data_IF_610937749594
#
_entry.id   IF_610937749594
#
_cell.length_a   1.000
_cell.length_b   1.000
_cell.length_c   1.000
_cell.angle_alpha   90.00
_cell.angle_beta   90.00
_cell.angle_gamma   90.00
#
_symmetry.space_group_name_H-M   'P 1'
#
loop_
_entity.id
_entity.type
_entity.pdbx_description
1 polymer ?
#
# COMPACT_ATOMS: atom_id res chain seq x y z
N UNK A 1 13.77 -24.49 7.23
CA UNK A 1 12.78 -24.45 6.13
C UNK A 1 12.17 -23.21 6.52
N UNK A 2 11.67 -22.41 5.42
CA UNK A 2 10.58 -21.92 5.88
C UNK A 2 10.68 -20.39 5.63
N UNK A 3 11.09 -19.48 4.70
CA UNK A 3 10.99 -18.43 3.97
C UNK A 3 10.62 -18.48 2.73
N UNK A 4 11.97 -18.98 1.34
CA UNK A 4 11.97 -19.00 0.44
C UNK A 4 10.47 -20.01 -0.26
N UNK A 5 10.24 -21.09 0.65
CA UNK A 5 8.95 -21.80 0.78
C UNK A 5 7.38 -21.34 0.19
N UNK A 6 7.54 -20.16 1.07
CA UNK A 6 6.07 -19.30 0.57
C UNK A 6 6.45 -18.38 0.12
N UNK A 7 7.48 -17.96 -0.81
CA UNK A 7 7.24 -16.92 -1.99
C UNK A 7 6.98 -17.97 -3.15
N UNK A 8 7.50 -18.73 -3.27
CA UNK A 8 7.09 -19.63 -4.67
C UNK A 8 5.29 -20.49 -4.76
N UNK A 9 5.02 -20.52 -3.40
CA UNK A 9 3.27 -21.34 -3.09
C UNK A 9 2.54 -19.60 -3.30
N UNK A 10 3.09 -18.97 -2.95
CA UNK A 10 2.58 -17.09 -3.03
C UNK A 10 1.91 -17.23 -4.30
N UNK A 11 3.34 -17.15 -5.32
CA UNK A 11 3.61 -16.92 -6.99
C UNK A 11 2.66 -18.14 -7.79
N UNK A 12 2.52 -19.66 -7.19
CA UNK A 12 1.51 -20.08 -7.88
C UNK A 12 0.62 -20.12 -7.76
N UNK A 13 0.19 -19.78 -6.64
CA UNK A 13 -1.66 -18.82 -6.46
C UNK A 13 -1.57 -17.76 -7.20
N UNK A 14 -1.10 -16.80 -7.33
CA UNK A 14 -1.33 -15.57 -8.39
C UNK A 14 -1.37 -16.09 -9.70
N UNK A 15 -0.41 -17.68 -10.25
CA UNK A 15 -0.70 -17.63 -11.08
C UNK A 15 -2.10 -18.28 -11.89
N UNK A 16 -2.45 -19.30 -10.81
CA UNK A 16 -3.79 -20.27 -10.80
C UNK A 16 -4.92 -19.39 -10.47
N UNK A 17 -4.79 -18.08 -9.90
CA UNK A 17 -5.75 -17.30 -9.35
C UNK A 17 -5.81 -15.91 -9.47
N UNK A 18 -5.14 -15.40 -10.18
CA UNK A 18 -4.64 -13.76 -10.39
C UNK A 18 -5.99 -13.35 -10.92
N UNK A 19 -6.33 -14.12 -11.92
CA UNK A 19 -7.52 -13.24 -12.89
C UNK A 19 -8.57 -12.53 -11.91
N UNK A 20 -8.37 -13.23 -10.86
CA UNK A 20 -9.75 -13.06 -9.81
C UNK A 20 -9.63 -12.40 -8.64
N UNK A 21 -8.16 -11.52 -8.11
CA UNK A 21 -7.60 -10.84 -7.19
C UNK A 21 -8.01 -9.21 -7.62
N UNK A 22 -8.33 -8.95 -6.81
CA UNK A 22 -8.86 -7.34 -6.89
C UNK A 22 -8.51 -6.44 -5.93
N UNK A 23 -7.97 -7.08 -4.94
CA UNK A 23 -7.10 -6.04 -3.41
C UNK A 23 -6.12 -6.96 -3.42
N UNK A 24 -4.90 -6.51 -2.87
CA UNK A 24 -4.06 -7.15 -2.48
C UNK A 24 -3.30 -6.02 -1.46
N UNK A 25 -2.48 -6.53 -0.45
CA UNK A 25 -1.72 -5.74 0.34
C UNK A 25 -0.17 -6.11 0.79
N UNK A 26 1.04 -5.39 1.26
CA UNK A 26 2.21 -6.13 1.32
C UNK A 26 2.37 -4.83 2.43
N UNK A 27 2.28 -5.40 3.23
CA UNK A 27 2.91 -4.66 4.77
C UNK A 27 3.93 -5.84 5.63
N UNK A 28 4.59 -5.50 6.17
CA UNK A 28 5.75 -5.94 6.99
C UNK A 28 5.16 -6.29 8.45
N UNK A 29 5.12 -7.71 8.56
CA UNK A 29 4.70 -8.12 10.00
C UNK A 29 5.80 -8.40 11.38
N UNK A 30 6.74 -8.40 10.43
CA UNK A 30 8.09 -8.85 11.16
C UNK A 30 9.17 -7.25 11.19
N UNK A 31 10.27 -7.30 12.10
CA UNK A 31 11.37 -6.19 11.59
C UNK A 31 12.27 -7.25 11.73
N UNK A 32 12.32 -7.91 10.74
CA UNK A 32 13.67 -9.31 10.39
C UNK A 32 14.23 -8.96 8.81
N UNK A 33 15.29 -8.52 9.26
CA UNK A 33 16.49 -8.82 7.92
C UNK A 33 16.33 -8.25 6.97
N UNK A 34 17.17 -6.98 6.39
CA UNK A 34 16.88 -5.81 5.11
C UNK A 34 17.01 -6.36 4.38
N UNK A 35 17.35 -7.30 3.32
CA UNK A 35 17.99 -7.31 2.18
C UNK A 35 16.99 -8.65 1.46
N UNK A 36 16.67 -10.10 2.34
CA UNK A 36 15.94 -10.94 1.73
C UNK A 36 14.78 -10.88 1.62
N UNK A 37 13.97 -10.47 2.81
CA UNK A 37 12.45 -10.07 2.34
C UNK A 37 12.18 -8.75 1.37
N UNK A 38 13.21 -8.03 0.88
CA UNK A 38 13.36 -6.62 0.20
C UNK A 38 13.21 -7.60 -1.33
N UNK A 39 14.24 -8.39 -1.54
CA UNK A 39 14.52 -9.21 -2.90
C UNK A 39 12.91 -10.11 -3.10
N UNK A 40 12.35 -10.62 -2.02
CA UNK A 40 10.99 -11.53 -2.10
C UNK A 40 9.83 -10.38 -2.42
N UNK A 41 9.80 -9.35 -1.64
CA UNK A 41 9.18 -8.18 -2.25
C UNK A 41 9.27 -7.83 -3.41
N UNK A 42 10.10 -7.77 -3.84
CA UNK A 42 10.59 -7.65 -5.40
C UNK A 42 9.55 -8.61 -6.16
N UNK A 43 10.19 -9.84 -5.82
CA UNK A 43 9.78 -11.02 -7.12
C UNK A 43 8.26 -11.11 -6.91
N UNK A 44 7.75 -11.24 -5.61
CA UNK A 44 6.35 -10.94 -5.59
C UNK A 44 5.36 -10.04 -6.39
N UNK A 45 6.02 -8.89 -6.35
CA UNK A 45 5.40 -7.50 -6.87
C UNK A 45 5.66 -7.82 -8.53
N UNK A 46 6.82 -8.19 -9.26
CA UNK A 46 6.80 -8.72 -10.26
C UNK A 46 5.52 -9.54 -11.15
N UNK A 47 5.43 -10.84 -9.88
CA UNK A 47 4.59 -11.93 -10.68
C UNK A 47 3.07 -11.45 -9.96
N UNK A 48 2.69 -10.46 -9.22
CA UNK A 48 1.50 -9.77 -8.96
C UNK A 48 1.36 -8.73 -10.32
N UNK A 49 1.90 -8.12 -10.69
CA UNK A 49 1.80 -7.50 -12.11
C UNK A 49 1.80 -8.09 -13.29
N UNK A 50 2.39 -9.35 -13.20
CA UNK A 50 2.07 -10.18 -14.38
C UNK A 50 0.88 -10.99 -14.17
N UNK A 51 0.54 -11.24 -13.46
CA UNK A 51 -0.81 -12.48 -13.07
C UNK A 51 -2.16 -12.11 -12.50
N UNK A 52 -1.91 -10.77 -11.68
CA UNK A 52 -3.35 -10.18 -11.79
C UNK A 52 -3.79 -8.95 -12.59
N UNK A 53 -4.35 -9.22 -13.34
CA UNK A 53 -4.80 -7.81 -14.43
C UNK A 53 -5.98 -7.11 -14.26
N UNK A 54 -6.43 -7.19 -12.77
CA UNK A 54 -7.86 -6.79 -12.37
C UNK A 54 -8.04 -5.76 -10.88
N UNK A 55 -6.20 -5.71 -10.66
CA UNK A 55 -6.18 -4.75 -9.68
C UNK A 55 -6.82 -3.00 -8.83
N UNK A 56 -7.33 -3.39 -8.40
CA UNK A 56 -8.18 -1.67 -7.73
C UNK A 56 -8.04 -1.58 -6.84
N UNK A 57 -7.57 -2.45 -5.70
CA UNK A 57 -7.03 -1.61 -4.37
C UNK A 57 -5.47 -2.44 -4.03
N UNK A 58 -4.46 -1.04 -3.60
CA UNK A 58 -3.53 -1.62 -2.78
C UNK A 58 -2.96 -0.95 -2.16
N UNK A 59 -2.62 -1.97 -0.93
CA UNK A 59 -2.02 -1.44 0.05
C UNK A 59 -0.62 -1.85 0.64
N UNK A 60 0.25 -0.52 0.58
CA UNK A 60 1.75 -1.01 1.15
C UNK A 60 1.80 -0.41 2.34
N UNK A 61 3.28 -0.40 3.10
CA UNK A 61 3.79 0.28 4.37
C UNK A 61 5.08 0.55 3.72
N UNK A 62 5.10 1.07 2.81
CA UNK A 62 6.88 1.48 2.31
C UNK A 62 6.52 2.38 1.47
N UNK A 63 6.29 3.94 1.22
CA UNK A 63 6.00 4.18 0.04
C UNK A 63 7.26 4.78 -0.46
N UNK A 64 8.60 4.93 -0.21
CA UNK A 64 9.73 5.40 -0.75
C UNK A 64 10.28 3.67 -1.54
N UNK A 65 9.55 2.71 -1.77
CA UNK A 65 10.00 1.20 -2.11
C UNK A 65 9.91 1.64 -3.80
N UNK A 66 10.75 1.68 -5.02
CA UNK A 66 11.00 2.21 -6.45
C UNK A 66 9.84 1.18 -6.90
N UNK A 67 9.45 0.13 -6.29
CA UNK A 67 8.57 -0.89 -7.05
C UNK A 67 6.88 -0.68 -6.61
N UNK A 68 6.92 0.40 -5.64
CA UNK A 68 5.38 0.76 -6.00
C UNK A 68 5.14 1.67 -7.10
N UNK A 69 6.22 2.38 -7.61
CA UNK A 69 6.13 3.50 -8.49
C UNK A 69 6.15 2.14 -9.74
N UNK A 70 6.91 1.27 -9.64
CA UNK A 70 6.87 0.36 -10.73
C UNK A 70 5.66 -0.40 -11.06
N UNK A 71 5.23 -0.29 -9.91
CA UNK A 71 3.58 -1.54 -10.10
C UNK A 71 2.92 -0.70 -10.32
N UNK A 72 2.73 0.84 -9.91
CA UNK A 72 1.70 2.02 -10.89
C UNK A 72 1.82 1.94 -12.20
N UNK A 73 3.09 2.05 -12.19
CA UNK A 73 3.96 2.02 -14.21
C UNK A 73 3.60 1.05 -14.97
N UNK A 74 3.94 -0.04 -14.26
CA UNK A 74 4.21 -1.40 -15.12
C UNK A 74 2.64 -2.27 -15.34
N UNK A 75 1.78 -1.83 -14.00
CA UNK A 75 0.45 -2.42 -14.04
C UNK A 75 -0.35 -1.37 -15.30
N UNK A 76 -0.69 -1.43 -16.71
CA UNK A 76 -0.81 -1.10 -17.48
C UNK A 76 -2.81 -0.33 -17.34
N UNK A 77 -3.34 -0.12 -16.11
CA UNK A 77 -4.45 -0.26 -15.45
C UNK A 77 -4.42 0.75 -14.25
N UNK A 78 -5.86 0.94 -14.21
CA UNK A 78 -5.36 1.88 -13.08
C UNK A 78 -6.47 1.49 -11.65
N UNK A 79 -5.35 2.18 -10.90
CA UNK A 79 -5.75 1.24 -9.50
C UNK A 79 -6.75 2.24 -8.76
N UNK A 80 -7.72 2.04 -8.46
CA UNK A 80 -8.49 2.77 -7.70
C UNK A 80 -8.19 3.46 -6.57
N UNK A 81 -8.01 2.36 -5.61
CA UNK A 81 -7.55 2.81 -4.20
C UNK A 81 -6.14 2.63 -4.00
N UNK A 82 -5.40 3.02 -3.58
CA UNK A 82 -3.98 3.14 -2.66
C UNK A 82 -4.27 3.34 -1.02
N UNK A 83 -4.25 2.82 -0.52
CA UNK A 83 -3.34 2.79 0.88
C UNK A 83 -1.96 2.73 0.88
N UNK A 84 -1.39 3.76 2.09
CA UNK A 84 -0.26 3.38 2.70
C UNK A 84 -0.25 3.82 4.00
N UNK A 85 0.58 2.74 4.54
CA UNK A 85 0.92 2.64 6.31
C UNK A 85 2.52 3.16 6.14
N UNK A 86 2.44 4.33 6.51
CA UNK A 86 4.05 5.00 7.00
C UNK A 86 4.22 4.64 8.45
N UNK A 87 5.45 3.46 8.82
CA UNK A 87 5.77 3.42 10.02
C UNK A 87 7.61 4.98 10.35
N UNK A 88 7.23 6.09 11.28
CA UNK A 88 8.09 6.73 10.77
C UNK A 88 8.45 6.11 12.56
N UNK A 89 10.31 6.56 12.26
CA UNK A 89 11.10 6.71 13.93
C UNK A 89 10.62 8.33 14.63
N UNK A 90 11.00 9.50 13.43
CA UNK A 90 10.64 10.76 14.03
C UNK A 90 9.86 11.40 12.89
N UNK A 91 10.00 12.53 13.59
CA UNK A 91 9.41 13.70 12.45
C UNK A 91 9.86 14.11 10.92
N UNK A 92 11.02 13.91 10.76
CA UNK A 92 11.63 13.81 9.93
C UNK A 92 11.18 12.90 8.82
N UNK A 93 11.45 11.88 8.91
CA UNK A 93 11.16 10.85 7.95
C UNK A 93 9.88 11.08 7.16
N UNK A 94 8.95 11.79 8.00
CA UNK A 94 7.37 12.42 7.02
C UNK A 94 7.58 13.06 5.88
N UNK A 95 8.41 14.08 5.85
CA UNK A 95 8.53 15.20 4.76
C UNK A 95 9.24 14.44 3.52
N UNK A 96 10.31 13.64 3.91
CA UNK A 96 11.24 12.89 3.13
C UNK A 96 10.09 11.60 2.20
N UNK A 97 9.29 10.97 3.05
CA UNK A 97 8.38 9.87 2.16
C UNK A 97 7.72 10.75 2.08
N UNK A 98 6.88 11.92 2.20
CA UNK A 98 5.36 12.63 1.88
C UNK A 98 6.13 13.26 0.40
N UNK A 99 7.22 13.78 0.11
CA UNK A 99 7.71 13.88 -1.42
C UNK A 99 7.85 12.77 -2.42
N UNK A 100 8.24 11.95 -1.91
CA UNK A 100 8.06 10.46 -3.05
C UNK A 100 6.77 9.54 -3.11
N UNK A 101 5.77 10.22 -2.46
CA UNK A 101 4.36 9.95 -2.52
C UNK A 101 3.93 11.43 -3.54
N UNK A 102 4.78 12.32 -3.49
CA UNK A 102 3.94 13.29 -4.49
C UNK A 102 4.02 12.98 -5.94
N UNK A 103 5.00 11.72 -6.52
CA UNK A 103 5.35 10.80 -7.38
C UNK A 103 4.48 10.36 -7.81
N UNK A 104 3.42 9.67 -7.13
CA UNK A 104 2.19 9.39 -7.25
C UNK A 104 1.33 10.17 -8.03
N UNK A 105 1.05 11.23 -8.00
CA UNK A 105 0.32 12.89 -8.34
C UNK A 105 0.65 12.76 -9.85
N UNK A 106 1.92 12.12 -10.14
CA UNK A 106 1.96 12.43 -11.91
C UNK A 106 1.58 11.70 -12.17
N UNK A 107 1.35 10.27 -11.87
CA UNK A 107 1.03 9.38 -12.59
C UNK A 107 -0.31 9.15 -13.26
N UNK A 108 -1.52 9.92 -12.70
CA UNK A 108 -2.48 10.11 -12.92
C UNK A 108 -3.51 8.48 -12.88
N UNK A 109 -2.75 7.50 -12.01
CA UNK A 109 -3.42 6.01 -12.54
C UNK A 109 -4.00 6.02 -10.96
N UNK A 110 -4.04 6.93 -10.10
CA UNK A 110 -4.84 6.61 -8.51
C UNK A 110 -5.76 7.47 -8.24
N UNK A 111 -7.48 6.86 -8.14
CA UNK A 111 -8.37 7.37 -7.60
C UNK A 111 -8.78 8.06 -6.31
N UNK A 112 -8.29 6.83 -5.43
CA UNK A 112 -8.54 6.95 -4.27
C UNK A 112 -7.20 7.13 -3.39
N UNK A 113 -7.21 7.99 -2.40
CA UNK A 113 -5.47 7.72 -1.35
C UNK A 113 -5.84 7.75 -0.45
N UNK A 114 -4.87 6.99 0.67
CA UNK A 114 -5.68 7.22 1.99
C UNK A 114 -3.91 7.42 2.38
N UNK A 115 -3.37 7.35 3.11
CA UNK A 115 -1.82 7.16 3.71
C UNK A 115 -2.21 7.84 5.42
N UNK A 116 -1.69 6.79 6.22
CA UNK A 116 -1.35 6.55 7.70
C UNK A 116 -0.18 6.83 7.98
N UNK A 117 0.17 7.71 8.65
CA UNK A 117 1.79 7.57 9.54
C UNK A 117 1.43 7.34 11.07
N UNK A 118 1.99 6.13 11.14
CA UNK A 118 2.19 5.64 12.41
C UNK A 118 3.49 5.99 13.04
N UNK A 119 3.76 6.59 14.02
CA UNK A 119 4.89 6.79 15.25
C UNK A 119 5.05 6.12 16.15
N UNK A 120 6.30 5.09 16.41
CA UNK A 120 6.30 4.26 17.70
C UNK A 120 6.68 5.52 18.60
N UNK A 121 7.17 6.46 18.61
CA UNK A 121 8.04 6.79 19.62
C UNK A 121 6.76 7.68 20.14
N UNK A 122 5.78 8.29 20.10
CA UNK A 122 4.50 9.14 20.40
C UNK A 122 3.60 8.47 20.57
N UNK A 123 2.37 8.04 21.83
CA UNK A 123 1.34 7.74 21.78
C UNK A 123 0.03 8.35 21.64
N UNK A 124 0.65 9.09 20.29
CA UNK A 124 -0.65 9.56 19.39
C UNK A 124 -0.83 8.76 18.54
N UNK A 125 -2.59 8.73 18.29
CA UNK A 125 -3.15 7.77 16.91
C UNK A 125 -2.54 8.85 15.83
N UNK A 126 -1.45 7.94 14.92
CA UNK A 126 -1.07 8.37 13.86
C UNK A 126 -1.58 9.47 13.46
N UNK A 127 -0.56 10.58 12.64
CA UNK A 127 -1.21 11.40 11.47
C UNK A 127 -1.88 11.04 10.24
N UNK A 128 -2.71 11.45 9.60
CA UNK A 128 -3.16 10.84 8.43
C UNK A 128 -2.99 11.89 7.36
N UNK A 129 -2.96 11.87 6.38
CA UNK A 129 -2.85 12.59 5.24
C UNK A 129 -4.05 13.31 5.10
N UNK A 130 -5.32 12.93 4.86
CA UNK A 130 -6.48 13.60 5.56
C UNK A 130 -6.42 14.72 6.28
N UNK A 131 -5.74 15.10 6.86
CA UNK A 131 -5.90 15.70 7.98
C UNK A 131 -5.18 17.22 7.89
N UNK A 132 -4.45 17.17 6.35
CA UNK A 132 -3.50 18.05 6.06
C UNK A 132 -4.11 18.40 4.59
N UNK A 133 -4.73 19.91 5.20
CA UNK A 133 -6.01 20.44 4.32
C UNK A 133 -4.96 21.03 3.11
N UNK A 134 -4.05 21.53 3.32
CA UNK A 134 -3.25 22.22 1.77
C UNK A 134 -2.65 21.09 1.31
N UNK A 135 -2.02 20.00 1.70
CA UNK A 135 -1.80 19.07 0.86
C UNK A 135 -2.99 18.19 0.26
N UNK A 136 -3.95 17.81 1.14
CA UNK A 136 -5.20 17.35 0.47
C UNK A 136 -6.00 18.21 -1.12
N UNK A 137 -5.24 19.38 -0.69
CA UNK A 137 -6.11 20.21 -2.12
C UNK A 137 -4.95 20.38 -3.02
N UNK A 138 -3.99 19.85 -2.49
CA UNK A 138 -2.53 19.72 -3.81
C UNK A 138 -3.02 18.45 -4.79
N UNK A 139 -3.27 17.31 -3.86
CA UNK A 139 -3.97 16.22 -4.33
C UNK A 139 -5.59 16.17 -5.26
N UNK A 140 -6.13 16.92 -4.82
CA UNK A 140 -7.48 17.86 -5.59
C UNK A 140 -6.76 18.11 -7.06
N UNK A 141 -5.91 18.84 -7.03
CA UNK A 141 -5.35 19.33 -8.70
C UNK A 141 -5.43 18.17 -9.24
N UNK A 142 -4.44 17.04 -9.29
CA UNK A 142 -4.65 16.12 -9.59
C UNK A 142 -5.65 14.39 -9.77
N UNK A 143 -7.10 15.23 -9.48
CA UNK A 143 -8.05 14.48 -9.59
C UNK A 143 -7.77 13.02 -8.26
N UNK A 144 -7.49 13.10 -7.52
CA UNK A 144 -7.44 12.46 -6.40
C UNK A 144 -7.81 12.62 -4.89
N UNK A 145 -8.63 11.57 -4.77
CA UNK A 145 -9.91 11.78 -3.78
C UNK A 145 -8.88 11.00 -2.57
N UNK A 146 -8.55 12.25 -1.46
CA UNK A 146 -7.63 11.69 -0.08
C UNK A 146 -9.14 11.40 0.75
N UNK A 147 -8.66 10.07 1.75
CA UNK A 147 -9.61 9.46 2.09
C UNK A 147 -9.11 9.41 3.28
N UNK A 148 -9.99 9.29 4.73
CA UNK A 148 -9.54 9.31 6.44
C UNK A 148 -9.02 7.59 6.14
N UNK A 149 -7.60 7.02 5.99
CA UNK A 149 -7.05 5.40 6.46
C UNK A 149 -7.83 5.18 7.45
N UNK A 150 -7.74 5.37 8.41
CA UNK A 150 -8.83 4.88 9.06
C UNK A 150 -10.48 4.13 9.56
N UNK A 151 -11.00 4.90 8.22
CA UNK A 151 -12.15 4.22 7.64
C UNK A 151 -12.26 3.26 7.03
N UNK A 152 -10.32 2.92 6.36
CA UNK A 152 -10.88 1.73 5.17
C UNK A 152 -9.89 0.49 5.89
N UNK A 153 -9.64 0.58 7.30
CA UNK A 153 -8.82 -0.39 7.91
C UNK A 153 -10.23 -1.34 8.35
N UNK A 154 -11.11 -2.22 8.26
CA UNK A 154 -11.26 -3.63 8.29
C UNK A 154 -10.72 -4.27 9.66
N UNK A 155 -11.60 -3.90 10.71
CA UNK A 155 -11.26 -4.25 11.82
C UNK A 155 -11.61 -6.38 11.64
N UNK A 156 -11.14 -6.85 12.66
CA UNK A 156 -11.76 -8.54 12.46
C UNK A 156 -13.08 -8.12 13.11
N UNK A 157 -13.50 -7.18 13.81
CA UNK A 157 -14.92 -7.29 14.67
C UNK A 157 -15.67 -6.62 13.55
N UNK A 158 -15.46 -6.07 11.83
CA UNK A 158 -15.96 -5.69 10.82
C UNK A 158 -15.93 -6.70 10.32
N UNK A 159 -15.33 -8.05 10.66
CA UNK A 159 -15.67 -8.97 9.83
C UNK A 159 -16.72 -9.93 10.33
N UNK A 160 -16.68 -10.10 11.56
CA UNK A 160 -17.84 -11.09 12.54
C UNK A 160 -18.98 -10.63 12.41
N UNK A 161 -19.40 -9.59 12.20
CA UNK A 161 -21.09 -8.52 12.21
C UNK A 161 -21.33 -9.03 10.74
N UNK A 162 -20.75 -8.92 9.96
CA UNK A 162 -20.98 -9.01 8.42
C UNK A 162 -21.37 -10.72 8.18
N UNK A 163 -20.91 -12.07 8.85
CA UNK A 163 -21.45 -12.93 8.57
C UNK A 163 -22.39 -12.88 9.06
N UNK A 164 -23.11 -12.99 10.19
CA UNK A 164 -23.91 -13.01 10.97
C UNK A 164 -25.58 -12.02 10.89
N UNK A 165 -25.31 -11.46 9.50
CA UNK A 165 -26.47 -11.34 8.97
C UNK A 165 -27.10 -12.18 7.63
#
# INVERSE_FOLDING_TARGET
MNEILHIESLQLLLQKYGDYIENFGLTVSNFGNTNEYEESRRQLLKSFIKYCPKIRYFSSDKPNDINIYSLIENIGQNINYLTILVHTYNYHTFYDEYSSIKHIMKKEKVKYLAILLESQLICNDGKELFSLKDEVNEFKLHNIIVQKYRNLLINENDIVYNFNK
#
